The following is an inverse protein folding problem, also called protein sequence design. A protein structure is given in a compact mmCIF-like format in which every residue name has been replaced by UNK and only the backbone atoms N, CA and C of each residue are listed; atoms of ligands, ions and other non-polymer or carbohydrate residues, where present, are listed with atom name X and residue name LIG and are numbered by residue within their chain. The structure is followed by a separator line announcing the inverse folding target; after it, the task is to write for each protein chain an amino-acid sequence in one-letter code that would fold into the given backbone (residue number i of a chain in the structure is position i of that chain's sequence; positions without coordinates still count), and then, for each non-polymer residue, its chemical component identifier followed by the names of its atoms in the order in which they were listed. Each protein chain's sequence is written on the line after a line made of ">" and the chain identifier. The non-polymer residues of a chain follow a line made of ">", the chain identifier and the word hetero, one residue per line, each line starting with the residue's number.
data_IF_833191429302
#
_entry.id   IF_833191429302
#
_cell.length_a   1.000
_cell.length_b   1.000
_cell.length_c   1.000
_cell.angle_alpha   90.00
_cell.angle_beta   90.00
_cell.angle_gamma   90.00
#
_symmetry.space_group_name_H-M   'P 1'
#
loop_
_entity.id
_entity.type
_entity.pdbx_description
1 polymer ?
#
# COMPACT_ATOMS: atom_id res chain seq x y z
N UNK A 1 24.40 43.78 -66.22
CA UNK A 1 25.89 44.65 -64.65
C UNK A 1 24.10 44.00 -63.88
N UNK A 2 25.30 43.90 -62.59
CA UNK A 2 24.82 43.71 -61.16
C UNK A 2 23.32 43.56 -60.30
N UNK A 3 23.23 42.28 -59.93
CA UNK A 3 24.58 41.20 -58.77
C UNK A 3 23.09 41.08 -57.80
N UNK A 4 23.22 39.82 -57.67
CA UNK A 4 22.87 39.06 -56.10
C UNK A 4 21.90 39.57 -55.43
N UNK A 5 20.74 38.75 -54.74
CA UNK A 5 21.33 37.53 -53.54
C UNK A 5 20.31 36.61 -53.73
N UNK A 6 21.50 34.93 -53.66
CA UNK A 6 20.84 33.83 -53.33
C UNK A 6 20.05 33.81 -51.86
N UNK A 7 18.79 33.36 -52.08
CA UNK A 7 18.38 32.61 -50.71
C UNK A 7 17.99 30.97 -51.28
N UNK A 8 18.64 30.10 -50.58
CA UNK A 8 18.42 28.78 -51.30
C UNK A 8 17.48 28.04 -50.09
N UNK A 9 16.55 27.34 -50.00
CA UNK A 9 16.13 25.78 -49.47
C UNK A 9 15.36 26.21 -48.42
N UNK A 10 14.81 25.61 -47.32
CA UNK A 10 13.97 24.08 -47.07
C UNK A 10 12.69 23.95 -47.54
N UNK A 11 12.16 22.62 -47.28
CA UNK A 11 11.16 21.95 -46.73
C UNK A 11 9.90 21.52 -47.49
N UNK A 12 9.98 20.36 -48.25
CA UNK A 12 9.30 19.84 -48.86
C UNK A 12 8.26 19.28 -47.82
N UNK A 13 7.10 19.36 -47.70
CA UNK A 13 6.59 18.60 -46.79
C UNK A 13 5.30 17.75 -47.58
N UNK A 14 6.08 16.54 -47.71
CA UNK A 14 5.29 15.22 -47.89
C UNK A 14 4.61 14.89 -46.85
N UNK A 15 3.16 15.58 -47.16
CA UNK A 15 1.82 14.66 -46.83
C UNK A 15 2.20 12.94 -47.15
N UNK A 16 2.85 12.07 -45.99
CA UNK A 16 2.76 10.70 -46.30
C UNK A 16 1.71 10.08 -45.44
N UNK A 17 0.63 10.02 -45.88
CA UNK A 17 0.01 8.77 -45.44
C UNK A 17 0.11 8.20 -44.24
N UNK A 18 -0.62 7.76 -43.45
CA UNK A 18 -0.76 6.46 -42.91
C UNK A 18 -2.24 6.90 -41.42
N UNK A 19 -3.19 6.57 -42.37
CA UNK A 19 -4.64 5.77 -41.15
C UNK A 19 -3.83 4.36 -40.89
N UNK A 20 -4.02 3.61 -39.54
CA UNK A 20 -4.25 2.44 -39.50
C UNK A 20 -3.84 2.30 -37.77
N UNK A 21 -4.75 1.64 -37.05
CA UNK A 21 -4.92 0.97 -35.64
C UNK A 21 -5.06 2.35 -34.81
N UNK A 22 -6.68 2.15 -34.14
CA UNK A 22 -6.52 2.79 -33.02
C UNK A 22 -5.98 2.35 -31.99
N UNK A 23 -4.80 2.94 -31.17
CA UNK A 23 -4.64 2.29 -30.08
C UNK A 23 -5.19 1.07 -29.60
N UNK A 24 -4.83 -0.22 -29.60
CA UNK A 24 -5.19 -1.43 -28.91
C UNK A 24 -5.12 -0.77 -27.64
N UNK A 25 -6.01 -0.89 -26.76
CA UNK A 25 -5.87 -0.83 -25.17
C UNK A 25 -4.65 -1.48 -24.45
N UNK A 26 -3.61 -0.57 -24.25
CA UNK A 26 -2.83 -1.37 -23.29
C UNK A 26 -3.29 -2.57 -23.02
N UNK A 27 -2.50 -3.59 -23.70
CA UNK A 27 -2.58 -4.98 -22.84
C UNK A 27 -2.47 -4.74 -21.64
N UNK A 28 -2.84 -4.62 -20.41
CA UNK A 28 -2.57 -4.05 -19.46
C UNK A 28 -2.23 -5.63 -19.28
N UNK A 29 -0.50 -5.49 -18.94
CA UNK A 29 0.44 -6.02 -18.16
C UNK A 29 -0.05 -6.91 -17.02
N UNK A 30 -0.72 -7.98 -16.97
CA UNK A 30 -1.10 -8.80 -16.02
C UNK A 30 -0.07 -8.77 -14.83
N UNK A 31 -0.48 -8.46 -14.33
CA UNK A 31 0.66 -8.26 -12.71
C UNK A 31 0.28 -9.53 -12.58
N UNK A 32 1.36 -10.42 -12.55
CA UNK A 32 1.22 -11.42 -11.78
C UNK A 32 1.66 -11.37 -10.42
N UNK A 33 0.93 -9.95 -9.29
CA UNK A 33 0.71 -10.53 -8.40
C UNK A 33 0.77 -11.76 -7.36
N UNK A 34 1.67 -12.36 -6.68
CA UNK A 34 1.85 -13.64 -6.21
C UNK A 34 1.72 -13.16 -4.71
N UNK A 35 0.66 -13.62 -4.09
CA UNK A 35 -0.07 -13.35 -2.65
C UNK A 35 0.80 -14.45 -2.01
N UNK A 36 1.21 -14.54 -0.34
CA UNK A 36 1.48 -15.74 -0.06
C UNK A 36 0.54 -16.41 0.48
N UNK A 37 -0.98 -15.52 0.80
CA UNK A 37 -2.07 -16.26 0.77
C UNK A 37 -3.01 -15.86 -0.21
N UNK A 38 -3.86 -17.11 -0.67
CA UNK A 38 -4.53 -16.19 -2.48
C UNK A 38 -5.41 -15.74 -1.75
N UNK A 39 -5.87 -14.55 -2.19
CA UNK A 39 -6.91 -13.71 -1.63
C UNK A 39 -8.62 -14.05 -2.41
N UNK A 40 -9.24 -14.47 -2.04
CA UNK A 40 -10.70 -14.73 -2.76
C UNK A 40 -11.62 -13.74 -3.10
N UNK A 41 -11.24 -12.52 -3.16
CA UNK A 41 -12.12 -11.19 -3.72
C UNK A 41 -13.21 -11.25 -3.02
N UNK A 42 -14.47 -10.47 -3.95
CA UNK A 42 -15.41 -9.71 -2.98
C UNK A 42 -15.64 -8.40 -3.40
N UNK A 43 -16.72 -7.70 -2.79
CA UNK A 43 -16.90 -6.00 -2.53
C UNK A 43 -16.46 -5.71 -1.06
N UNK A 44 -15.46 -5.30 -1.47
CA UNK A 44 -14.65 -4.33 -0.10
C UNK A 44 -15.47 -2.86 0.22
N UNK A 45 -16.57 -2.72 -0.73
CA UNK A 45 -17.00 -1.41 -0.35
C UNK A 45 -17.89 -1.45 1.10
N UNK A 46 -17.20 -0.25 2.25
CA UNK A 46 -17.82 -0.14 3.26
C UNK A 46 -16.97 0.58 4.28
N UNK A 47 -17.21 0.71 5.48
CA UNK A 47 -16.44 1.33 6.55
C UNK A 47 -16.25 -0.08 7.73
N UNK A 48 -14.88 -0.49 7.75
CA UNK A 48 -14.03 -1.39 8.19
C UNK A 48 -13.19 -0.60 9.53
N UNK A 49 -13.18 -1.59 10.27
CA UNK A 49 -11.78 -1.20 11.51
C UNK A 49 -11.56 -2.60 12.07
N UNK A 50 -10.01 -2.34 12.50
CA UNK A 50 -9.46 -3.48 13.07
C UNK A 50 -10.29 -4.47 14.02
N UNK A 51 -10.24 -5.67 13.41
CA UNK A 51 -10.88 -6.55 14.37
C UNK A 51 -10.45 -7.02 16.11
N UNK A 52 -11.39 -7.02 17.02
CA UNK A 52 -11.02 -6.66 18.62
C UNK A 52 -9.93 -7.96 18.85
N UNK A 53 -9.59 -8.83 18.18
CA UNK A 53 -9.28 -10.06 19.40
C UNK A 53 -7.88 -10.43 18.19
N UNK A 54 -7.94 -9.85 17.25
CA UNK A 54 -6.58 -10.16 15.75
C UNK A 54 -6.68 -9.47 14.59
N UNK A 55 -6.36 -8.39 14.88
CA UNK A 55 -6.65 -7.27 14.07
C UNK A 55 -5.12 -6.67 13.07
N UNK A 56 -4.43 -7.64 13.32
CA UNK A 56 -3.07 -8.26 12.58
C UNK A 56 -2.61 -9.60 12.51
N UNK A 57 -2.19 -9.93 12.09
CA UNK A 57 -0.71 -10.79 11.80
C UNK A 57 0.29 -10.73 10.73
N UNK A 58 1.10 -11.18 11.34
CA UNK A 58 2.55 -11.01 10.55
C UNK A 58 3.47 -12.39 10.38
N UNK A 59 3.78 -12.60 9.03
CA UNK A 59 4.30 -13.95 9.45
C UNK A 59 5.62 -13.71 8.13
N UNK A 60 6.65 -14.72 8.85
CA UNK A 60 7.77 -14.38 7.87
C UNK A 60 7.16 -15.42 6.51
N UNK A 61 7.61 -15.05 5.33
CA UNK A 61 7.91 -16.00 4.28
C UNK A 61 8.39 -17.35 3.97
N UNK A 62 9.51 -17.18 4.74
CA UNK A 62 10.49 -18.22 4.77
C UNK A 62 11.07 -18.71 6.27
N UNK A 63 10.69 -19.38 6.72
CA UNK A 63 11.07 -18.73 8.72
C UNK A 63 12.38 -20.02 8.42
N UNK A 64 12.60 -20.86 7.35
CA UNK A 64 13.90 -21.79 7.54
C UNK A 64 15.07 -20.72 6.95
N UNK A 65 14.75 -19.88 6.39
CA UNK A 65 15.88 -19.01 5.98
C UNK A 65 16.08 -17.79 6.48
N UNK A 66 15.94 -17.59 7.72
CA UNK A 66 16.95 -16.83 9.05
C UNK A 66 18.36 -17.14 8.73
N UNK A 67 19.04 -15.83 8.81
CA UNK A 67 20.33 -16.00 9.09
C UNK A 67 20.94 -16.46 9.92
N UNK A 68 21.77 -17.76 9.78
CA UNK A 68 22.61 -18.47 10.88
C UNK A 68 22.49 -17.81 12.12
N UNK A 69 22.99 -16.65 12.07
CA UNK A 69 23.61 -16.05 13.63
C UNK A 69 21.82 -15.81 14.38
N UNK A 70 21.08 -15.98 13.92
CA UNK A 70 19.68 -15.45 14.53
C UNK A 70 18.98 -17.00 15.52
N UNK A 71 18.88 -17.07 16.36
CA UNK A 71 17.94 -18.70 16.45
C UNK A 71 16.69 -18.43 16.78
N UNK A 72 16.33 -17.58 16.88
CA UNK A 72 14.81 -17.36 16.72
C UNK A 72 14.27 -15.72 16.63
N UNK A 73 13.32 -15.29 15.66
CA UNK A 73 12.45 -14.24 15.92
C UNK A 73 11.29 -14.60 16.05
N UNK A 74 10.22 -13.55 16.71
CA UNK A 74 8.92 -13.29 17.41
C UNK A 74 8.53 -11.73 16.60
N UNK A 75 7.51 -11.82 15.82
CA UNK A 75 7.19 -10.60 15.29
C UNK A 75 5.70 -10.32 16.49
N UNK A 76 6.14 -9.83 17.55
CA UNK A 76 4.38 -9.01 18.16
C UNK A 76 4.42 -8.05 17.37
N UNK A 77 2.59 -7.67 17.14
CA UNK A 77 2.21 -6.91 16.32
C UNK A 77 1.13 -6.41 16.62
N UNK A 78 0.39 -5.06 16.52
CA UNK A 78 -0.65 -4.46 16.88
C UNK A 78 -1.04 -3.59 15.46
N UNK A 79 -2.12 -3.42 15.54
CA UNK A 79 -2.94 -2.65 14.70
C UNK A 79 -3.80 -1.79 15.57
N UNK A 80 -3.73 -0.47 15.61
CA UNK A 80 -4.57 0.34 16.78
C UNK A 80 -5.85 0.05 16.39
N UNK A 81 -7.09 0.23 17.46
CA UNK A 81 -8.31 -0.88 17.09
C UNK A 81 -9.14 0.81 17.14
N UNK A 82 -8.43 2.18 17.08
CA UNK A 82 -9.44 3.24 16.00
C UNK A 82 -8.82 3.42 14.84
N UNK A 83 -8.49 2.05 14.23
CA UNK A 83 -7.69 2.42 12.75
C UNK A 83 -9.10 2.57 12.21
N UNK A 84 -9.35 3.41 10.89
CA UNK A 84 -10.59 3.16 10.21
C UNK A 84 -10.11 3.22 8.47
N UNK A 85 -10.63 2.02 7.69
CA UNK A 85 -10.68 1.77 6.44
C UNK A 85 -11.76 1.84 5.81
N UNK A 86 -12.38 3.05 4.69
CA UNK A 86 -13.02 3.65 4.31
C UNK A 86 -13.29 2.85 2.87
N UNK A 87 -13.90 2.09 2.03
CA UNK A 87 -14.07 2.19 0.29
C UNK A 87 -15.28 2.23 0.07
N UNK A 88 -15.60 3.38 -1.01
CA UNK A 88 -16.53 3.84 -1.20
C UNK A 88 -16.88 3.47 -2.80
N UNK A 89 -18.15 3.30 -3.31
CA UNK A 89 -18.46 2.44 -4.15
C UNK A 89 -18.01 3.89 -5.06
N UNK A 90 -17.82 5.01 -5.19
CA UNK A 90 -17.12 5.91 -6.06
C UNK A 90 -16.12 5.49 -6.59
N UNK A 91 -15.19 4.17 -6.02
CA UNK A 91 -13.74 4.34 -5.95
C UNK A 91 -12.84 5.36 -5.27
N UNK A 92 -13.44 5.79 -4.64
CA UNK A 92 -12.07 6.32 -3.32
C UNK A 92 -12.27 5.33 -2.19
N UNK A 93 -11.30 5.81 -0.91
CA UNK A 93 -10.88 5.12 0.13
C UNK A 93 -10.33 6.32 0.99
N UNK A 94 -10.26 6.12 1.80
CA UNK A 94 -10.01 6.65 3.52
C UNK A 94 -9.25 6.04 4.63
N UNK A 95 -8.14 6.15 4.68
CA UNK A 95 -7.72 4.65 5.52
C UNK A 95 -6.73 5.83 6.32
N UNK A 96 -6.91 5.43 7.68
CA UNK A 96 -6.02 5.87 8.66
C UNK A 96 -5.70 4.87 9.69
N UNK A 97 -4.66 4.14 10.29
CA UNK A 97 -4.46 3.43 11.11
C UNK A 97 -2.97 3.08 12.06
N UNK A 98 -2.57 3.08 12.78
CA UNK A 98 -1.32 3.11 13.19
C UNK A 98 -0.83 1.18 13.33
N UNK A 99 -0.30 0.89 12.80
CA UNK A 99 0.45 -0.39 12.48
C UNK A 99 2.17 -0.22 13.48
N UNK A 100 1.72 -1.45 14.34
CA UNK A 100 3.22 -1.63 15.42
C UNK A 100 3.52 -3.02 15.20
N UNK A 101 4.83 -3.15 14.89
CA UNK A 101 5.43 -4.43 15.01
C UNK A 101 6.45 -4.13 15.64
N UNK A 102 6.71 -5.34 16.61
CA UNK A 102 8.32 -5.63 17.58
C UNK A 102 8.42 -6.64 17.55
N UNK A 103 9.71 -6.46 16.32
CA UNK A 103 10.52 -7.34 16.55
C UNK A 103 11.56 -7.84 17.77
N UNK A 104 11.69 -9.41 18.27
CA UNK A 104 12.55 -9.81 19.04
C UNK A 104 13.66 -10.73 18.58
N UNK A 105 14.28 -10.36 17.91
CA UNK A 105 15.58 -11.10 17.71
C UNK A 105 16.40 -11.83 18.98
N UNK A 106 16.24 -13.35 18.85
CA UNK A 106 17.75 -14.14 19.65
C UNK A 106 18.73 -14.40 18.97
N UNK A 107 19.76 -14.34 19.30
CA UNK A 107 20.94 -14.52 19.05
C UNK A 107 21.91 -15.28 19.52
N UNK A 108 22.45 -16.41 18.38
CA UNK A 108 23.43 -17.49 19.23
C UNK A 108 24.14 -16.80 20.38
N UNK A 109 24.95 -15.83 20.30
CA UNK A 109 26.11 -15.41 21.08
C UNK A 109 25.60 -14.22 22.46
N UNK A 110 24.18 -13.68 22.42
CA UNK A 110 23.94 -12.76 23.20
C UNK A 110 23.04 -13.43 24.19
N UNK A 111 23.06 -12.93 25.25
CA UNK A 111 22.40 -13.89 26.86
C UNK A 111 20.48 -12.69 26.71
N UNK A 112 20.42 -11.97 26.15
CA UNK A 112 19.66 -10.80 26.30
C UNK A 112 19.17 -10.65 24.12
N UNK A 113 17.70 -10.93 24.03
CA UNK A 113 17.31 -10.68 22.48
C UNK A 113 17.35 -9.10 22.79
N UNK A 114 17.36 -8.91 21.22
CA UNK A 114 17.75 -7.64 20.89
C UNK A 114 15.90 -6.92 20.15
N UNK A 115 15.32 -6.07 20.63
CA UNK A 115 14.15 -5.90 20.56
C UNK A 115 14.40 -4.32 20.06
N UNK A 116 13.41 -4.51 18.68
CA UNK A 116 12.95 -3.74 17.65
C UNK A 116 12.05 -2.94 17.80
N UNK A 117 11.96 -2.22 17.43
CA UNK A 117 10.30 -1.42 17.72
C UNK A 117 10.38 -0.50 16.18
N UNK A 118 9.26 -0.65 15.78
CA UNK A 118 8.72 -0.32 13.85
C UNK A 118 7.63 0.36 13.99
N UNK A 119 7.39 1.42 14.13
CA UNK A 119 5.58 2.34 14.01
C UNK A 119 5.50 2.53 12.60
N UNK A 120 4.52 1.74 11.46
CA UNK A 120 3.97 2.97 10.45
C UNK A 120 2.48 3.73 11.20
N UNK A 121 2.05 4.24 10.19
CA UNK A 121 1.06 5.44 10.02
C UNK A 121 0.51 5.26 8.48
N UNK A 122 -0.46 4.24 8.51
CA UNK A 122 -0.90 3.89 7.07
C UNK A 122 -2.14 5.23 6.90
N UNK A 123 -1.71 5.82 5.70
CA UNK A 123 -2.62 7.13 5.73
C UNK A 123 -2.98 6.89 3.71
N UNK A 124 -4.14 6.80 3.77
CA UNK A 124 -4.43 6.45 2.31
C UNK A 124 -5.47 7.27 2.00
N UNK A 125 -6.07 8.34 0.78
CA UNK A 125 -6.67 9.13 0.67
C UNK A 125 -7.30 9.20 -0.60
N UNK A 126 -7.77 8.87 -1.59
CA UNK A 126 -8.30 9.03 -2.35
C UNK A 126 -8.67 8.12 -3.68
N UNK A 127 -8.01 7.62 -4.90
CA UNK A 127 -8.75 6.76 -5.58
C UNK A 127 -8.53 4.99 -5.19
N UNK A 128 -9.02 4.16 -5.24
CA UNK A 128 -8.29 3.16 -5.32
C UNK A 128 -8.80 1.99 -6.43
N UNK A 129 -8.38 1.43 -6.93
CA UNK A 129 -9.21 0.14 -8.35
C UNK A 129 -9.09 -1.46 -7.76
N UNK A 130 -9.87 -1.75 -8.37
CA UNK A 130 -10.26 -3.21 -7.87
C UNK A 130 -9.20 -4.30 -9.71
N UNK A 131 -8.34 -5.05 -9.14
CA UNK A 131 -8.10 -5.81 -10.48
C UNK A 131 -8.06 -7.51 -10.10
N UNK A 132 -9.03 -7.65 -11.45
CA UNK A 132 -8.95 -9.57 -11.33
C UNK A 132 -10.02 -9.42 -10.14
N UNK A 133 -10.95 -8.60 -9.73
CA UNK A 133 -12.16 -8.74 -8.10
C UNK A 133 -11.27 -9.36 -7.20
N UNK A 134 -10.25 -9.07 -6.66
CA UNK A 134 -9.85 -9.44 -5.26
C UNK A 134 -8.03 -8.82 -5.14
N UNK A 135 -7.73 -7.87 -5.93
CA UNK A 135 -6.73 -6.55 -5.73
C UNK A 135 -7.09 -5.42 -5.58
N UNK A 136 -6.93 -4.94 -4.02
CA UNK A 136 -7.11 -3.71 -4.29
C UNK A 136 -5.32 -2.95 -4.36
N UNK A 137 -5.42 -1.63 -5.74
CA UNK A 137 -4.32 -1.15 -5.56
C UNK A 137 -4.69 0.64 -5.11
N UNK A 138 -4.39 1.10 -4.01
CA UNK A 138 -4.18 2.60 -3.51
C UNK A 138 -3.19 2.95 -3.19
N UNK A 139 -3.17 4.18 -3.34
CA UNK A 139 -1.25 5.07 -2.71
C UNK A 139 -1.64 5.03 -1.31
N UNK A 140 -0.80 4.06 -0.68
CA UNK A 140 -1.11 4.36 1.05
C UNK A 140 0.56 4.86 1.09
N UNK A 141 0.49 5.64 2.20
CA UNK A 141 1.76 6.60 2.80
C UNK A 141 2.27 5.64 3.51
N UNK A 142 3.30 5.26 3.48
CA UNK A 142 4.07 4.26 4.68
C UNK A 142 5.30 5.03 4.92
N UNK A 143 5.97 4.26 6.12
CA UNK A 143 7.42 4.66 6.14
C UNK A 143 8.36 3.95 6.17
N UNK A 144 8.02 2.17 6.01
CA UNK A 144 9.02 1.34 5.80
C UNK A 144 8.25 0.20 5.08
N UNK A 145 7.05 0.01 5.00
CA UNK A 145 6.55 -1.23 4.40
C UNK A 145 5.72 -0.81 3.16
N UNK A 146 5.74 -0.91 1.88
CA UNK A 146 5.23 -1.22 0.69
C UNK A 146 3.68 -1.74 1.04
N UNK A 147 2.23 -1.04 0.95
CA UNK A 147 1.36 -1.85 1.23
C UNK A 147 0.00 -0.96 -0.14
N UNK A 148 0.81 -0.17 -1.08
CA UNK A 148 0.03 0.35 -2.24
C UNK A 148 -0.93 -0.69 -3.06
N UNK A 149 -0.36 -2.00 -2.98
CA UNK A 149 -1.26 -3.30 -3.65
C UNK A 149 -1.45 -4.59 -2.40
N UNK A 150 -2.78 -4.88 -2.51
CA UNK A 150 -2.89 -5.83 -1.22
C UNK A 150 -4.14 -6.93 -2.14
N UNK A 151 -4.01 -7.83 -1.64
CA UNK A 151 -5.21 -8.84 -1.67
C UNK A 151 -6.08 -8.41 -1.28
N UNK A 152 -7.16 -9.04 -1.35
CA UNK A 152 -8.41 -8.65 -0.37
C UNK A 152 -9.07 -9.95 -0.60
N UNK A 153 -10.05 -10.70 0.46
CA UNK A 153 -10.65 -11.53 0.87
C UNK A 153 -12.60 -10.55 1.76
N UNK A 154 -13.58 -10.38 0.91
CA UNK A 154 -14.90 -9.16 1.89
C UNK A 154 -15.80 -10.49 2.06
N UNK A 155 -16.15 -10.32 2.60
CA UNK A 155 -17.72 -11.14 3.34
C UNK A 155 -18.75 -10.08 3.78
N UNK A 156 -19.48 -10.42 4.60
CA UNK A 156 -20.69 -9.62 4.93
C UNK A 156 -19.92 -8.60 5.83
N UNK A 157 -19.53 -9.25 7.36
CA UNK A 157 -18.88 -8.42 8.15
C UNK A 157 -17.64 -8.54 8.42
N UNK A 158 -16.91 -9.23 7.51
CA UNK A 158 -15.24 -9.60 7.59
C UNK A 158 -14.42 -9.04 6.31
N UNK A 159 -13.39 -7.76 6.75
CA UNK A 159 -12.48 -8.15 5.12
C UNK A 159 -11.20 -8.05 5.86
N UNK A 160 -10.40 -9.27 4.77
CA UNK A 160 -9.12 -9.48 5.54
C UNK A 160 -8.24 -8.64 4.14
N UNK A 161 -7.07 -8.49 4.14
CA UNK A 161 -5.99 -7.39 3.56
C UNK A 161 -5.23 -8.33 3.67
N UNK A 162 -4.35 -8.82 2.70
CA UNK A 162 -3.09 -9.39 2.39
C UNK A 162 -2.03 -8.46 1.89
N UNK A 163 -1.17 -7.95 2.41
CA UNK A 163 -0.17 -7.92 1.85
C UNK A 163 0.99 -8.79 0.72
N UNK A 164 2.01 -7.70 -0.25
CA UNK A 164 2.49 -8.50 -0.89
C UNK A 164 3.84 -8.71 0.03
N UNK A 165 5.02 -9.60 -0.20
CA UNK A 165 6.09 -9.52 0.90
C UNK A 165 6.46 -8.16 1.04
N UNK A 166 7.52 -7.87 2.46
CA UNK A 166 8.24 -6.88 2.74
C UNK A 166 9.27 -7.36 3.32
N UNK A 167 10.19 -6.12 3.33
CA UNK A 167 11.44 -6.29 3.85
C UNK A 167 11.82 -5.80 5.28
N UNK A 168 12.45 -5.89 6.39
CA UNK A 168 12.73 -5.33 7.34
C UNK A 168 13.66 -3.86 7.04
N UNK A 169 13.21 -2.78 7.49
CA UNK A 169 14.05 -1.55 7.09
C UNK A 169 15.42 -1.12 7.47
N UNK A 170 16.04 -2.53 8.50
CA UNK A 170 17.36 -2.30 9.23
C UNK A 170 18.04 -3.07 8.62
N UNK A 171 19.35 -2.17 8.90
CA UNK A 171 20.42 -2.97 7.93
C UNK A 171 21.03 -4.60 8.82
N UNK A 172 21.11 -5.13 8.00
CA UNK A 172 20.94 -7.35 8.65
C UNK A 172 20.13 -7.71 8.81
N UNK A 173 19.07 -7.41 8.17
CA UNK A 173 17.75 -7.55 8.33
C UNK A 173 17.07 -7.87 7.44
N UNK A 174 17.18 -7.26 6.46
CA UNK A 174 16.55 -6.43 5.10
C UNK A 174 15.72 -7.77 3.58
N UNK A 175 17.34 -9.06 3.86
CA UNK A 175 16.89 -9.81 3.63
C UNK A 175 15.78 -10.92 4.22
N UNK A 176 15.24 -10.59 5.35
CA UNK A 176 13.92 -11.72 6.06
C UNK A 176 12.90 -10.85 5.41
N UNK A 177 12.19 -11.50 4.73
CA UNK A 177 10.86 -11.11 4.06
C UNK A 177 9.53 -11.61 5.27
N UNK A 178 8.71 -10.68 5.20
CA UNK A 178 7.46 -11.23 5.98
C UNK A 178 6.34 -10.30 5.42
N UNK A 179 5.14 -10.96 5.73
CA UNK A 179 4.17 -10.00 4.85
C UNK A 179 2.91 -10.13 6.06
N UNK A 180 1.94 -9.40 5.74
CA UNK A 180 0.80 -8.95 6.68
C UNK A 180 -0.67 -9.31 6.12
N UNK A 181 -1.28 -10.04 7.36
CA UNK A 181 -3.13 -10.27 7.25
C UNK A 181 -3.46 -9.23 8.42
N UNK A 182 -4.00 -8.22 7.54
CA UNK A 182 -5.03 -7.36 8.65
C UNK A 182 -6.43 -7.59 8.64
N UNK A 183 -6.87 -8.20 9.35
CA UNK A 183 -8.24 -8.59 9.89
C UNK A 183 -9.43 -7.52 10.47
N UNK A 184 -10.33 -6.78 9.38
CA UNK A 184 -11.17 -6.10 10.12
C UNK A 184 -12.60 -6.70 10.01
N UNK A 185 -13.15 -5.59 10.76
CA UNK A 185 -14.51 -6.06 11.45
C UNK A 185 -15.84 -5.01 10.52
N UNK A 186 -16.88 -5.11 9.87
CA UNK A 186 -17.92 -4.31 9.09
C UNK A 186 -18.23 -3.21 10.64
N UNK A 187 -17.41 -1.86 9.94
CA UNK A 187 -18.49 -0.40 11.34
C UNK A 187 -19.87 -0.90 10.54
N UNK A 188 -20.74 -1.12 12.18
CA UNK A 188 -21.79 -0.78 12.57
C UNK A 188 -22.35 0.65 12.66
N UNK A 189 -21.43 1.62 12.94
CA UNK A 189 -21.34 3.19 13.50
C UNK A 189 -21.15 3.65 12.11
N UNK A 190 -22.35 4.03 11.29
CA UNK A 190 -21.91 4.98 10.10
C UNK A 190 -22.12 6.33 10.30
N UNK A 191 -21.42 6.79 11.60
CA UNK A 191 -21.65 8.10 12.24
C UNK A 191 -20.31 8.62 11.81
N UNK A 192 -18.96 7.81 11.49
CA UNK A 192 -17.66 8.68 11.51
C UNK A 192 -17.80 9.13 10.18
N UNK A 193 -18.00 9.18 9.45
CA UNK A 193 -18.23 9.57 7.81
C UNK A 193 -18.73 10.70 7.53
N UNK A 194 -18.67 11.47 9.10
CA UNK A 194 -18.64 13.21 8.81
C UNK A 194 -17.36 14.19 9.44
N UNK A 195 -16.46 13.28 9.65
CA UNK A 195 -15.47 14.05 11.09
C UNK A 195 -14.10 13.85 10.61
N UNK A 196 -13.96 12.91 9.71
CA UNK A 196 -12.46 12.70 8.94
C UNK A 196 -12.38 13.77 8.14
N UNK A 197 -12.21 15.15 8.37
CA UNK A 197 -11.22 15.73 7.62
C UNK A 197 -9.95 15.57 8.82
N UNK A 198 -8.78 15.59 7.92
CA UNK A 198 -7.76 15.44 7.97
C UNK A 198 -7.71 17.21 8.72
N UNK A 199 -6.99 17.19 9.66
CA UNK A 199 -6.93 18.58 10.31
C UNK A 199 -5.84 19.09 9.64
N UNK A 200 -7.09 20.41 8.63
CA UNK A 200 -5.79 21.00 7.59
C UNK A 200 -4.85 22.13 8.50
N UNK A 201 -3.73 22.49 8.13
CA UNK A 201 -2.60 23.24 8.47
C UNK A 201 -2.79 24.16 7.64
N UNK A 202 -3.79 25.09 8.47
CA UNK A 202 -3.92 26.55 8.06
C UNK A 202 -2.94 27.17 8.82
N UNK A 203 -1.55 27.28 8.22
CA UNK A 203 -0.68 28.87 7.91
C UNK A 203 -0.71 29.46 9.00
N UNK A 204 -0.32 29.89 10.05
CA UNK A 204 0.19 31.46 9.49
C UNK A 204 -0.40 32.63 9.16
N UNK A 205 -0.75 33.49 9.25
CA UNK A 205 -0.40 34.72 9.26
C UNK A 205 -1.60 35.85 10.35
N UNK A 206 -1.16 36.65 11.02
CA UNK A 206 -1.04 38.07 11.02
C UNK A 206 -2.28 39.00 11.09
N UNK A 207 -2.50 39.31 11.84
CA UNK A 207 -3.16 40.79 12.62
C UNK A 207 -3.80 40.85 13.86
N UNK A 208 -2.52 41.68 14.38
CA UNK A 208 -2.64 43.42 14.52
C UNK A 208 -3.92 43.88 14.85
N UNK A 209 -4.51 43.63 16.21
CA UNK A 209 -5.26 45.00 16.86
C UNK A 209 -4.79 44.64 18.06
#
# INVERSE_FOLDING_TARGET
>A
MTKNKYMIFVGLILFVVSCHQGLAPLEMLYMNVDFPIPPEGGDPVGVWVPDTTKPVHVALLDPDQLPTIIDSLILDTELDKNGLFLFSSSGLCSIYAVLKIEPIVYLQSLVNPLVLSMNDTLIADGPYEIIDDKILTLSIMTTFSQLDTLGFTSRQNDLELISLPNSFPVEGFDDIQFYYVMYLTRSIDQVLTKNVLIPSDSKKDEDRS
#
